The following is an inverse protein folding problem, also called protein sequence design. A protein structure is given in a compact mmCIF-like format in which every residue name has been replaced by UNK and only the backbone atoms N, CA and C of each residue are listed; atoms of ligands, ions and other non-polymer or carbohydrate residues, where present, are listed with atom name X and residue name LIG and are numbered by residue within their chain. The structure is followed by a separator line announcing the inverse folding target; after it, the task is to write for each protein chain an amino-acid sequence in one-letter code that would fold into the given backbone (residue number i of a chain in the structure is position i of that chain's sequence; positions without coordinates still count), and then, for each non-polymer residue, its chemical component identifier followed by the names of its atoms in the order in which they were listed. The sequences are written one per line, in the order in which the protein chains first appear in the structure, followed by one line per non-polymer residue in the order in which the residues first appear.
data_IF_564682260263
#
_entry.id   IF_564682260263
#
_cell.length_a   1.000
_cell.length_b   1.000
_cell.length_c   1.000
_cell.angle_alpha   90.00
_cell.angle_beta   90.00
_cell.angle_gamma   90.00
#
_symmetry.space_group_name_H-M   'P 1'
#
loop_
_entity.id
_entity.type
_entity.pdbx_description
1 polymer ?
#
# COMPACT_ATOMS: atom_id res chain seq x y z
N UNK A 1 -11.67 -3.69 10.27
CA UNK A 1 -11.21 -2.23 9.50
C UNK A 1 -10.31 -3.14 8.17
N UNK A 2 -9.90 -2.93 7.17
CA UNK A 2 -9.38 -3.79 6.06
C UNK A 2 -7.80 -2.45 5.96
N UNK A 3 -6.71 -3.16 6.24
CA UNK A 3 -5.82 -2.29 6.00
C UNK A 3 -5.58 -1.44 4.42
N UNK A 4 -6.26 -0.41 4.39
CA UNK A 4 -5.88 -0.53 2.77
C UNK A 4 -4.95 1.43 3.05
N UNK A 5 -4.54 1.31 1.53
CA UNK A 5 -4.06 2.89 1.57
C UNK A 5 -4.65 3.83 0.74
N UNK A 6 -4.83 4.41 1.86
CA UNK A 6 -5.61 6.03 1.50
C UNK A 6 -5.26 6.57 0.10
N UNK A 7 -3.93 6.69 -0.25
CA UNK A 7 -3.75 7.86 -1.13
C UNK A 7 -3.93 6.55 -2.34
N UNK A 8 -3.79 5.14 -2.57
CA UNK A 8 -3.59 4.65 -3.64
C UNK A 8 -4.63 3.53 -3.31
N UNK A 9 -5.80 3.20 -2.75
CA UNK A 9 -6.76 2.35 -2.37
C UNK A 9 -6.57 0.82 -2.34
N UNK A 10 -4.87 0.61 -2.06
CA UNK A 10 -4.53 -0.43 -2.08
C UNK A 10 -4.96 -1.45 -0.86
N UNK A 11 -5.69 -2.87 -1.06
CA UNK A 11 -6.04 -3.60 0.02
C UNK A 11 -5.35 -4.69 -0.13
N UNK A 12 -5.45 -5.49 0.99
CA UNK A 12 -4.67 -7.44 0.91
C UNK A 12 -5.19 -7.89 -0.38
N UNK A 13 -4.74 -8.92 -0.93
CA UNK A 13 -4.88 -9.62 -1.60
C UNK A 13 -5.06 -10.99 -1.03
N UNK A 14 -5.81 -12.10 -1.59
CA UNK A 14 -6.14 -13.32 -1.64
C UNK A 14 -5.26 -14.12 -2.51
N UNK A 15 -4.33 -14.87 -2.42
CA UNK A 15 -3.96 -15.71 -3.63
C UNK A 15 -3.87 -16.98 -3.27
N UNK A 16 -3.26 -18.01 -4.25
CA UNK A 16 -2.99 -19.23 -3.91
C UNK A 16 -1.31 -19.31 -3.71
N UNK A 17 -0.56 -20.45 -2.93
CA UNK A 17 0.50 -20.69 -3.06
C UNK A 17 0.71 -21.62 -3.72
N UNK A 18 1.92 -22.23 -4.07
CA UNK A 18 2.52 -23.66 -4.69
C UNK A 18 3.45 -24.24 -3.83
N UNK A 19 3.47 -25.28 -3.57
CA UNK A 19 3.89 -25.87 -2.81
C UNK A 19 5.36 -25.96 -3.98
N UNK A 20 6.83 -25.75 -2.71
CA UNK A 20 8.03 -25.82 -3.64
C UNK A 20 8.56 -27.26 -3.14
N UNK A 21 8.18 -28.34 -2.72
CA UNK A 21 8.39 -29.45 -2.34
C UNK A 21 8.74 -30.92 -3.34
N UNK A 22 7.63 -30.81 -4.36
CA UNK A 22 7.45 -31.63 -5.33
C UNK A 22 7.62 -31.17 -6.58
N UNK A 23 8.22 -32.06 -7.37
CA UNK A 23 9.28 -31.57 -9.10
C UNK A 23 8.17 -30.49 -9.65
N UNK A 24 8.29 -29.63 -10.61
CA UNK A 24 7.93 -28.41 -11.23
C UNK A 24 6.56 -28.84 -12.18
N UNK A 25 6.63 -30.94 -12.48
CA UNK A 25 5.96 -31.66 -13.43
C UNK A 25 4.48 -31.99 -12.48
N UNK A 26 4.50 -31.56 -11.14
CA UNK A 26 2.85 -31.86 -10.33
C UNK A 26 2.19 -30.70 -9.59
N UNK A 27 1.27 -30.55 -10.31
CA UNK A 27 0.28 -29.20 -9.13
C UNK A 27 -0.02 -29.46 -7.79
N UNK A 28 0.72 -29.05 -7.11
CA UNK A 28 0.31 -29.58 -5.49
C UNK A 28 -0.23 -28.36 -4.67
N UNK A 29 -1.38 -27.64 -4.74
CA UNK A 29 -1.84 -26.69 -4.20
C UNK A 29 -1.70 -26.26 -2.58
N UNK A 30 -1.06 -25.37 -2.09
CA UNK A 30 -0.06 -25.24 -0.69
C UNK A 30 -1.23 -24.42 -0.21
N UNK A 31 -2.34 -24.25 -0.58
CA UNK A 31 -4.04 -23.44 0.11
C UNK A 31 -3.69 -21.68 -0.49
N UNK A 32 -4.52 -21.06 0.38
CA UNK A 32 -4.83 -19.70 -0.39
C UNK A 32 -4.27 -19.02 1.19
N UNK A 33 -3.39 -18.11 0.88
CA UNK A 33 -2.46 -17.60 1.76
C UNK A 33 -3.00 -15.54 1.61
N UNK A 34 -3.17 -14.90 2.61
CA UNK A 34 -2.93 -13.61 2.37
C UNK A 34 -1.94 -12.85 2.19
N UNK A 35 -2.36 -11.71 1.09
CA UNK A 35 -0.44 -10.83 1.08
C UNK A 35 -1.08 -9.05 1.58
N UNK A 36 -0.26 -9.21 2.41
CA UNK A 36 -0.86 -7.85 2.97
C UNK A 36 -0.03 -6.45 2.40
N UNK A 37 -0.62 -5.53 2.27
CA UNK A 37 -0.07 -4.19 1.63
C UNK A 37 1.40 -4.49 2.65
N UNK A 38 2.18 -3.69 1.73
CA UNK A 38 3.40 -2.87 2.83
C UNK A 38 3.01 -1.15 3.50
N UNK A 39 2.27 -1.17 4.68
CA UNK A 39 1.96 0.32 5.54
C UNK A 39 2.81 0.69 6.09
N UNK A 40 3.01 1.56 6.04
CA UNK A 40 4.10 2.30 6.67
C UNK A 40 3.83 4.06 7.49
N UNK A 41 3.55 4.09 8.85
CA UNK A 41 3.27 5.93 9.65
C UNK A 41 4.36 6.51 8.84
N UNK A 42 4.01 7.35 8.39
CA UNK A 42 4.93 8.32 7.50
C UNK A 42 3.93 9.99 8.13
N UNK A 43 5.22 11.00 7.93
CA UNK A 43 4.88 12.34 8.05
C UNK A 43 5.42 13.22 7.43
N UNK A 44 4.43 14.15 7.19
CA UNK A 44 4.76 14.89 5.48
C UNK A 44 4.48 16.01 5.87
N UNK A 45 5.82 17.30 5.14
CA UNK A 45 4.75 18.54 5.56
C UNK A 45 4.64 18.95 4.53
N UNK A 46 3.51 19.33 4.64
CA UNK A 46 2.68 20.23 3.61
C UNK A 46 2.73 22.13 3.01
N UNK A 47 4.01 22.55 2.81
CA UNK A 47 4.14 24.01 2.66
C UNK A 47 3.61 25.37 2.44
N UNK A 48 2.19 24.69 1.69
CA UNK A 48 1.17 25.61 1.38
C UNK A 48 0.24 25.72 2.41
N UNK A 49 0.29 24.80 3.56
CA UNK A 49 -0.18 25.22 4.69
C UNK A 49 0.26 24.96 6.13
N UNK A 50 1.76 25.13 6.05
CA UNK A 50 2.42 24.81 7.11
C UNK A 50 2.24 24.14 7.68
N UNK A 51 1.35 23.16 7.60
CA UNK A 51 0.67 21.57 8.54
C UNK A 51 1.59 20.60 8.21
N UNK A 52 1.89 19.64 9.42
CA UNK A 52 2.52 18.94 9.24
C UNK A 52 0.88 17.72 9.31
N UNK A 53 1.20 16.72 8.42
CA UNK A 53 -0.08 15.43 7.90
C UNK A 53 0.65 14.14 8.47
N UNK A 54 0.36 13.60 9.49
CA UNK A 54 0.53 12.11 9.87
C UNK A 54 -0.34 10.84 9.37
N UNK A 55 -0.28 10.16 8.21
CA UNK A 55 -0.55 9.23 7.91
C UNK A 55 -0.41 8.07 7.77
N UNK A 56 -1.42 6.65 7.72
CA UNK A 56 -0.55 5.74 7.57
C UNK A 56 -0.42 5.30 5.62
N UNK A 57 0.77 4.95 5.04
CA UNK A 57 0.32 4.77 4.12
C UNK A 57 1.36 3.84 2.74
N UNK A 58 1.14 2.91 1.84
CA UNK A 58 1.84 2.24 1.36
C UNK A 58 3.28 3.32 0.72
N UNK A 59 4.08 2.16 0.34
CA UNK A 59 5.14 2.34 0.05
C UNK A 59 5.37 3.03 -1.67
N UNK A 60 4.07 3.13 -2.30
CA UNK A 60 3.97 2.93 -3.31
C UNK A 60 2.99 4.52 -3.83
N UNK A 61 2.62 5.09 -2.57
CA UNK A 61 2.22 6.14 -2.00
C UNK A 61 2.95 6.71 -1.89
N UNK A 62 4.11 6.57 -1.51
CA UNK A 62 5.49 7.12 -0.98
C UNK A 62 5.87 7.55 -2.63
N UNK A 63 6.20 6.92 -3.26
CA UNK A 63 6.83 6.93 -4.67
C UNK A 63 6.10 8.01 -5.07
N UNK A 64 4.60 8.07 -5.57
CA UNK A 64 3.77 9.15 -5.85
C UNK A 64 3.27 10.32 -5.34
N UNK A 65 3.47 10.85 -4.48
CA UNK A 65 3.67 11.79 -3.38
C UNK A 65 4.96 12.67 -3.63
N UNK A 66 6.31 11.91 -3.78
CA UNK A 66 7.62 11.99 -4.40
C UNK A 66 7.32 12.24 -5.68
N UNK A 67 6.69 12.20 -6.77
CA UNK A 67 6.51 12.10 -8.23
C UNK A 67 5.55 13.74 -8.07
N UNK A 68 4.08 13.75 -7.97
CA UNK A 68 3.34 14.38 -7.97
C UNK A 68 3.37 15.84 -6.80
N UNK A 69 4.16 15.59 -6.19
CA UNK A 69 3.69 16.42 -5.02
C UNK A 69 2.66 16.29 -4.08
N UNK A 70 3.11 16.58 -2.39
CA UNK A 70 2.17 16.36 -1.47
C UNK A 70 1.33 17.38 -1.44
N UNK A 71 1.13 18.27 -1.82
CA UNK A 71 -0.30 19.26 -1.84
C UNK A 71 -1.48 18.40 -2.51
N UNK A 72 -0.92 18.08 -3.68
CA UNK A 72 -2.12 17.58 -5.00
C UNK A 72 -2.53 16.18 -4.90
N UNK A 73 -1.89 15.44 -4.30
CA UNK A 73 -1.81 13.85 -3.75
C UNK A 73 -2.26 13.80 -2.42
N UNK A 74 -2.40 14.51 -1.32
CA UNK A 74 -3.37 14.77 -0.25
C UNK A 74 -4.75 15.70 -0.67
N UNK A 75 -4.75 16.16 -1.27
CA UNK A 75 -5.97 16.69 -1.42
C UNK A 75 -6.92 15.75 -2.45
N UNK A 76 -6.10 14.97 -3.91
CA UNK A 76 -6.91 14.28 -4.62
C UNK A 76 -7.44 12.96 -3.62
N UNK A 77 -6.98 12.51 -2.49
CA UNK A 77 -7.01 11.63 -1.30
C UNK A 77 -8.10 12.01 -0.27
N UNK A 78 -8.50 13.47 -0.28
CA UNK A 78 -9.81 13.88 0.68
C UNK A 78 -8.92 14.36 1.81
N UNK A 79 -7.51 13.88 2.07
CA UNK A 79 -7.07 13.86 3.73
C UNK A 79 -6.77 15.55 3.96
N UNK A 80 -7.20 16.83 3.14
CA UNK A 80 -6.83 18.13 2.75
C UNK A 80 -7.71 18.21 2.22
#
# INVERSE_FOLDING_TARGET
MAKECVVTGKKSQVGGRYSNRTRATQFNHGGKKRRFVNLQKKTFFVPELGKKVTTVISTKAIKTINKNGVYKTLKAAGLI
#
